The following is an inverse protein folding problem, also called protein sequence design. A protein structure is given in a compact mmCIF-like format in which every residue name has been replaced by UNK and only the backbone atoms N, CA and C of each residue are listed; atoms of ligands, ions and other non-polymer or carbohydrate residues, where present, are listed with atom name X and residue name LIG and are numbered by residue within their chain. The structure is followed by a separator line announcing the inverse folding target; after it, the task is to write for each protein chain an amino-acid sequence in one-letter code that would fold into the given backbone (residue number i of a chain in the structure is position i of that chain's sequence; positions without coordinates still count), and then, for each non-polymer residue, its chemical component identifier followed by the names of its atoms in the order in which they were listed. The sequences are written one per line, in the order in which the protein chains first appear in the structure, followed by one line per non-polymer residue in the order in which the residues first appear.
data_IF_458919441375
#
_entry.id   IF_458919441375
#
_cell.length_a   1.000
_cell.length_b   1.000
_cell.length_c   1.000
_cell.angle_alpha   90.00
_cell.angle_beta   90.00
_cell.angle_gamma   90.00
#
_symmetry.space_group_name_H-M   'P 1'
#
loop_
_entity.id
_entity.type
_entity.pdbx_description
1 polymer ?
#
# COMPACT_ATOMS: atom_id res chain seq x y z
N UNK A 1 -47.04 52.22 -4.01
CA UNK A 1 -47.82 51.10 -3.61
C UNK A 1 -48.34 50.89 -5.09
N UNK A 2 -47.24 49.94 -6.00
CA UNK A 2 -47.44 49.14 -6.82
C UNK A 2 -47.35 48.06 -7.01
N UNK A 3 -48.45 46.77 -6.24
CA UNK A 3 -48.03 45.07 -6.22
C UNK A 3 -47.95 44.57 -7.28
N UNK A 4 -46.41 43.65 -7.83
CA UNK A 4 -46.13 43.52 -9.23
C UNK A 4 -46.23 41.79 -8.73
N UNK A 5 -47.44 41.02 -8.25
CA UNK A 5 -47.21 39.85 -8.66
C UNK A 5 -46.47 39.08 -9.29
N UNK A 6 -45.48 38.50 -8.98
CA UNK A 6 -44.26 37.22 -9.97
C UNK A 6 -45.46 36.11 -10.57
N UNK A 7 -45.34 36.34 -11.57
CA UNK A 7 -45.82 35.83 -13.02
C UNK A 7 -45.67 34.49 -12.75
N UNK A 8 -46.66 33.58 -12.71
CA UNK A 8 -46.63 32.12 -12.68
C UNK A 8 -46.11 31.58 -13.63
N UNK A 9 -45.07 31.66 -14.16
CA UNK A 9 -44.51 31.00 -15.06
C UNK A 9 -42.63 30.60 -15.12
N UNK A 10 -42.49 30.50 -13.94
CA UNK A 10 -41.11 29.47 -13.65
C UNK A 10 -41.71 28.33 -12.85
N UNK A 11 -42.36 27.46 -13.86
CA UNK A 11 -42.25 25.92 -13.71
C UNK A 11 -40.90 25.67 -14.24
N UNK A 12 -40.02 25.39 -13.44
CA UNK A 12 -38.93 25.03 -13.68
C UNK A 12 -39.54 23.47 -13.95
N UNK A 13 -38.80 23.36 -15.66
CA UNK A 13 -39.10 22.43 -16.55
C UNK A 13 -38.02 20.94 -15.48
N UNK A 14 -38.20 20.78 -15.07
CA UNK A 14 -37.09 19.01 -14.66
C UNK A 14 -37.21 18.58 -15.79
N UNK A 15 -36.29 18.62 -16.61
CA UNK A 15 -35.82 18.27 -18.04
C UNK A 15 -35.17 16.90 -17.66
N UNK A 16 -35.83 16.34 -17.10
CA UNK A 16 -35.69 14.37 -17.17
C UNK A 16 -34.77 14.44 -18.26
N UNK A 17 -33.00 14.45 -17.86
CA UNK A 17 -31.92 14.48 -18.86
C UNK A 17 -32.38 13.14 -19.58
N UNK A 18 -32.66 12.92 -20.71
CA UNK A 18 -33.37 11.99 -21.63
C UNK A 18 -31.80 11.21 -22.13
N UNK A 19 -31.31 10.01 -21.99
CA UNK A 19 -30.14 9.30 -21.56
C UNK A 19 -30.11 9.64 -23.19
N UNK A 20 -29.11 10.03 -23.62
CA UNK A 20 -28.57 10.51 -25.19
C UNK A 20 -28.52 8.83 -25.17
N UNK A 21 -28.77 8.68 -26.65
CA UNK A 21 -28.19 7.78 -27.36
C UNK A 21 -27.07 7.85 -27.51
N UNK A 22 -25.89 6.38 -27.06
CA UNK A 22 -24.82 6.54 -27.26
C UNK A 22 -24.06 6.57 -28.60
N UNK A 23 -23.24 7.63 -28.96
CA UNK A 23 -23.00 8.04 -30.88
C UNK A 23 -22.62 6.16 -31.14
N UNK A 24 -22.47 5.94 -32.66
CA UNK A 24 -21.95 5.10 -33.11
C UNK A 24 -20.42 4.33 -32.39
N UNK A 25 -19.75 5.66 -32.34
CA UNK A 25 -18.27 5.60 -31.88
C UNK A 25 -18.28 5.23 -30.35
N UNK A 26 -19.31 5.36 -29.30
CA UNK A 26 -19.29 5.50 -27.74
C UNK A 26 -19.64 3.78 -28.16
N UNK A 27 -21.15 3.46 -29.05
CA UNK A 27 -20.93 1.93 -29.21
C UNK A 27 -20.12 0.67 -29.26
N UNK A 28 -19.30 1.23 -30.42
CA UNK A 28 -18.25 0.34 -30.80
C UNK A 28 -17.17 0.64 -29.57
N UNK A 29 -16.93 1.28 -28.79
CA UNK A 29 -15.62 1.24 -27.66
C UNK A 29 -16.28 0.74 -26.67
N UNK A 30 -17.95 0.33 -26.73
CA UNK A 30 -18.73 -0.42 -25.65
C UNK A 30 -18.28 -2.05 -25.86
N UNK A 31 -18.65 -2.21 -27.29
CA UNK A 31 -18.24 -3.58 -27.81
C UNK A 31 -16.83 -3.64 -27.86
N UNK A 32 -15.86 -3.27 -28.12
CA UNK A 32 -14.15 -3.62 -28.00
C UNK A 32 -13.90 -3.46 -26.84
N UNK A 33 -14.48 -3.14 -26.27
CA UNK A 33 -14.24 -3.32 -24.39
C UNK A 33 -14.68 -4.57 -24.02
N UNK A 34 -15.87 -5.04 -24.23
CA UNK A 34 -16.62 -6.37 -24.37
C UNK A 34 -15.60 -7.34 -24.79
N UNK A 35 -15.16 -7.51 -25.88
CA UNK A 35 -14.68 -8.05 -26.79
C UNK A 35 -13.19 -8.30 -25.82
N UNK A 36 -12.81 -7.14 -25.31
CA UNK A 36 -11.30 -7.51 -24.99
C UNK A 36 -11.60 -8.01 -23.47
N UNK A 37 -12.80 -7.39 -22.94
CA UNK A 37 -12.61 -8.56 -21.28
C UNK A 37 -13.15 -9.98 -21.41
N UNK A 38 -13.84 -10.32 -22.96
CA UNK A 38 -14.40 -11.51 -22.72
C UNK A 38 -12.99 -12.41 -23.13
N UNK A 39 -11.75 -12.01 -24.02
CA UNK A 39 -11.09 -12.23 -24.73
C UNK A 39 -9.91 -12.53 -23.06
N UNK A 40 -9.97 -11.57 -22.57
CA UNK A 40 -8.88 -11.80 -20.93
C UNK A 40 -9.43 -12.60 -20.52
N UNK A 41 -10.69 -13.19 -19.93
CA UNK A 41 -11.41 -14.01 -19.17
C UNK A 41 -11.00 -15.21 -20.03
N UNK A 42 -11.17 -15.15 -21.11
CA UNK A 42 -10.54 -16.82 -22.00
C UNK A 42 -9.37 -16.90 -21.50
N UNK A 43 -8.62 -16.47 -21.58
CA UNK A 43 -7.28 -16.54 -21.70
C UNK A 43 -7.15 -16.68 -19.67
N UNK A 44 -7.72 -16.15 -18.99
CA UNK A 44 -7.54 -16.42 -17.40
C UNK A 44 -8.44 -17.94 -16.89
N UNK A 45 -8.67 -18.65 -18.31
CA UNK A 45 -9.54 -20.24 -18.03
C UNK A 45 -10.57 -19.91 -17.09
N UNK A 46 -11.35 -18.72 -17.28
CA UNK A 46 -12.41 -18.34 -16.15
C UNK A 46 -13.68 -19.43 -17.15
N UNK A 47 -14.16 -20.30 -16.20
CA UNK A 47 -15.51 -21.14 -17.13
C UNK A 47 -16.43 -20.74 -15.88
N UNK A 48 -17.78 -20.59 -16.22
CA UNK A 48 -18.60 -20.72 -15.34
C UNK A 48 -18.91 -22.62 -14.73
N UNK A 49 -18.43 -23.39 -15.07
CA UNK A 49 -18.93 -24.82 -15.06
C UNK A 49 -18.01 -24.88 -13.78
N UNK A 50 -16.57 -24.39 -13.61
CA UNK A 50 -15.65 -24.04 -12.81
C UNK A 50 -16.39 -23.45 -11.07
N UNK A 51 -16.74 -22.43 -12.08
CA UNK A 51 -17.32 -21.66 -10.49
C UNK A 51 -18.83 -22.34 -10.18
N UNK A 52 -19.66 -22.59 -10.56
CA UNK A 52 -20.58 -23.34 -10.23
C UNK A 52 -20.74 -24.72 -9.49
N UNK A 53 -19.46 -25.57 -9.87
CA UNK A 53 -18.89 -26.53 -9.45
C UNK A 53 -18.06 -26.26 -7.83
N UNK A 54 -18.04 -25.50 -7.76
CA UNK A 54 -17.06 -24.44 -6.12
C UNK A 54 -17.76 -25.07 -5.19
N UNK A 55 -18.84 -24.77 -5.11
CA UNK A 55 -19.87 -24.83 -3.51
C UNK A 55 -19.94 -25.91 -2.99
N UNK A 56 -20.05 -27.22 -3.42
CA UNK A 56 -19.60 -28.22 -3.33
C UNK A 56 -17.93 -28.61 -2.50
N UNK A 57 -17.53 -28.32 -3.24
CA UNK A 57 -16.12 -28.14 -2.92
C UNK A 57 -15.48 -27.38 -1.56
N UNK A 58 -16.34 -26.10 -1.77
CA UNK A 58 -15.80 -25.24 -0.72
C UNK A 58 -16.45 -26.20 0.39
N UNK A 59 -17.94 -26.47 0.56
CA UNK A 59 -18.50 -26.95 1.51
C UNK A 59 -17.45 -28.18 1.84
N UNK A 60 -17.61 -28.88 1.20
CA UNK A 60 -16.41 -30.24 1.66
C UNK A 60 -15.21 -30.00 2.61
N UNK A 61 -14.67 -28.91 2.14
CA UNK A 61 -13.57 -28.02 3.04
C UNK A 61 -13.78 -27.40 4.44
N UNK A 62 -14.90 -26.91 4.18
CA UNK A 62 -15.71 -26.32 5.51
C UNK A 62 -15.93 -27.51 5.94
N UNK A 63 -16.57 -28.55 5.62
CA UNK A 63 -16.47 -29.75 6.79
C UNK A 63 -15.72 -30.24 7.28
N UNK A 64 -14.40 -30.59 6.45
CA UNK A 64 -13.28 -30.92 6.96
C UNK A 64 -12.28 -30.01 8.44
N UNK A 65 -12.88 -28.24 8.31
CA UNK A 65 -12.27 -27.77 8.81
C UNK A 65 -13.32 -27.75 9.95
N UNK A 66 -14.34 -28.31 10.20
CA UNK A 66 -15.09 -28.75 11.50
C UNK A 66 -15.45 -29.85 11.69
N UNK A 67 -15.21 -30.39 13.15
CA UNK A 67 -14.37 -29.92 14.07
C UNK A 67 -13.21 -29.53 14.19
N UNK A 68 -12.71 -28.79 14.92
CA UNK A 68 -11.07 -28.54 14.98
C UNK A 68 -10.91 -29.39 15.48
N UNK A 69 -9.35 -29.62 15.49
CA UNK A 69 -8.35 -31.02 16.00
C UNK A 69 -7.84 -30.02 17.26
N UNK A 70 -8.62 -30.46 18.55
CA UNK A 70 -8.34 -29.90 19.75
C UNK A 70 -7.21 -30.69 20.51
N UNK A 71 -5.95 -31.75 20.21
CA UNK A 71 -5.24 -32.54 20.71
C UNK A 71 -4.75 -31.86 21.51
N UNK A 72 -4.27 -32.13 22.97
CA UNK A 72 -3.44 -31.06 23.64
C UNK A 72 -1.79 -30.79 22.88
N UNK A 73 -1.33 -32.18 22.49
CA UNK A 73 -0.41 -31.99 21.35
C UNK A 73 -0.16 -30.98 19.81
N UNK A 74 -1.64 -31.10 19.26
CA UNK A 74 -1.33 -30.28 18.22
C UNK A 74 -1.59 -28.69 18.65
N UNK A 75 -2.70 -28.60 19.78
CA UNK A 75 -2.40 -27.22 20.25
C UNK A 75 -1.05 -26.31 20.79
N UNK A 76 -0.45 -27.29 21.74
CA UNK A 76 1.10 -26.85 22.27
C UNK A 76 2.00 -26.07 20.43
N UNK A 77 2.26 -27.30 19.89
CA UNK A 77 2.35 -27.12 18.49
C UNK A 77 2.35 -25.14 17.66
N UNK A 78 0.37 -25.56 17.68
CA UNK A 78 0.48 -24.39 17.15
C UNK A 78 0.27 -23.10 17.96
N UNK A 79 0.27 -23.03 18.98
CA UNK A 79 0.72 -22.52 20.51
C UNK A 79 2.28 -21.58 19.89
N UNK A 80 3.37 -22.69 20.03
CA UNK A 80 4.52 -22.31 19.96
C UNK A 80 4.88 -21.27 18.13
N UNK A 81 4.11 -22.31 17.23
CA UNK A 81 4.38 -21.18 16.04
C UNK A 81 3.54 -20.04 15.97
N UNK A 82 2.63 -19.80 16.45
CA UNK A 82 2.04 -18.63 16.59
C UNK A 82 3.18 -17.24 17.56
N UNK A 83 3.46 -17.99 18.90
CA UNK A 83 4.73 -17.06 19.37
C UNK A 83 5.68 -16.83 18.40
N UNK A 84 6.48 -17.79 17.18
CA UNK A 84 7.69 -17.64 16.35
C UNK A 84 7.16 -16.60 15.67
N UNK A 85 5.88 -17.01 14.67
CA UNK A 85 5.40 -15.82 14.00
C UNK A 85 5.23 -14.57 14.36
N UNK A 86 4.97 -14.24 15.54
CA UNK A 86 5.27 -12.81 16.40
C UNK A 86 6.26 -12.37 16.57
N UNK A 87 7.14 -13.02 16.85
CA UNK A 87 8.68 -13.18 16.91
C UNK A 87 9.38 -12.99 15.81
N UNK A 88 9.03 -13.32 14.57
CA UNK A 88 9.11 -12.54 13.45
C UNK A 88 8.74 -11.18 13.03
N UNK A 89 7.40 -11.24 13.14
CA UNK A 89 6.74 -10.25 12.78
C UNK A 89 6.95 -8.94 13.95
N UNK A 90 7.44 -9.10 14.85
CA UNK A 90 7.93 -7.67 15.34
C UNK A 90 9.35 -7.37 15.25
N UNK A 91 10.07 -8.41 15.44
CA UNK A 91 11.47 -8.05 14.93
C UNK A 91 11.75 -7.93 13.85
N UNK A 92 11.16 -8.40 12.49
CA UNK A 92 11.52 -7.78 11.20
C UNK A 92 11.16 -6.23 11.07
N UNK A 93 9.39 -6.02 11.67
CA UNK A 93 8.83 -4.66 11.39
C UNK A 93 9.94 -3.54 12.80
N UNK A 94 10.54 -3.54 13.68
CA UNK A 94 11.23 -3.21 14.44
C UNK A 94 12.67 -2.58 13.44
N UNK A 95 13.41 -3.62 13.42
CA UNK A 95 14.57 -3.82 12.49
C UNK A 95 14.18 -2.85 11.22
N UNK A 96 13.24 -3.22 10.11
CA UNK A 96 13.26 -2.64 8.95
C UNK A 96 12.85 -0.71 9.15
N UNK A 97 11.85 -0.34 10.59
CA UNK A 97 12.02 0.37 11.08
C UNK A 97 13.03 1.65 11.19
N UNK A 98 13.57 0.95 12.21
CA UNK A 98 15.42 1.32 12.40
C UNK A 98 15.98 1.48 10.87
N UNK A 99 16.10 0.95 10.31
CA UNK A 99 16.54 0.56 9.16
C UNK A 99 15.78 1.75 7.69
N UNK A 100 14.55 1.94 8.16
CA UNK A 100 13.85 3.13 7.11
C UNK A 100 14.26 4.57 7.12
N UNK A 101 15.04 4.75 9.05
CA UNK A 101 14.83 6.02 9.12
C UNK A 101 15.98 6.55 7.99
N UNK A 102 17.81 6.29 8.09
CA UNK A 102 18.49 6.49 7.34
C UNK A 102 17.92 6.55 5.75
N UNK A 103 17.34 5.28 5.12
CA UNK A 103 16.47 5.33 4.01
C UNK A 103 16.12 6.65 3.64
N UNK A 104 15.02 7.04 4.50
CA UNK A 104 14.39 7.97 4.43
C UNK A 104 14.70 9.56 4.45
N UNK A 105 15.78 9.63 5.33
CA UNK A 105 16.98 11.23 5.23
C UNK A 105 17.23 11.31 4.13
N UNK A 106 17.85 9.90 3.45
CA UNK A 106 18.37 9.97 1.89
C UNK A 106 17.07 10.15 0.98
N UNK A 107 15.95 10.09 0.77
CA UNK A 107 14.75 10.02 0.27
C UNK A 107 14.28 11.16 0.21
N UNK A 108 14.39 11.98 1.37
CA UNK A 108 13.50 13.22 1.31
C UNK A 108 14.41 14.31 0.74
N UNK A 109 13.66 14.95 -0.07
CA UNK A 109 14.51 16.07 -1.11
C UNK A 109 14.90 17.52 -0.39
N UNK A 110 15.99 17.68 -0.46
CA UNK A 110 16.66 19.28 -0.14
C UNK A 110 17.37 18.59 1.43
N UNK A 111 16.89 17.59 2.33
CA UNK A 111 17.68 17.10 3.34
C UNK A 111 19.31 17.25 3.71
N UNK A 112 19.59 16.25 3.38
CA UNK A 112 21.28 15.96 3.08
C UNK A 112 21.30 15.04 2.10
N UNK A 113 21.00 14.58 1.09
CA UNK A 113 21.20 14.16 -0.11
C UNK A 113 20.96 14.91 -1.22
N UNK A 114 22.13 15.25 -2.06
CA UNK A 114 21.87 15.83 -3.62
C UNK A 114 20.45 15.06 -4.66
N UNK A 115 20.71 15.95 -5.40
CA UNK A 115 18.89 15.30 -6.43
C UNK A 115 19.25 13.74 -6.84
N UNK A 116 20.27 13.52 -7.25
CA UNK A 116 21.02 12.30 -8.26
C UNK A 116 20.62 11.23 -6.66
N UNK A 117 21.25 11.20 -6.15
CA UNK A 117 21.24 10.11 -4.62
C UNK A 117 19.73 9.96 -4.13
N UNK A 118 18.48 11.42 -4.28
CA UNK A 118 17.79 11.11 -3.53
C UNK A 118 16.87 10.24 -4.90
N UNK A 119 16.60 10.46 -5.94
CA UNK A 119 16.37 9.69 -6.96
C UNK A 119 16.57 8.48 -7.45
N UNK A 120 17.64 7.98 -7.16
CA UNK A 120 17.94 6.95 -7.14
C UNK A 120 17.89 6.04 -6.01
N UNK A 121 17.57 6.61 -5.24
CA UNK A 121 17.13 5.87 -3.28
C UNK A 121 15.67 5.46 -3.69
N UNK A 122 15.06 6.94 -4.17
CA UNK A 122 13.51 7.02 -4.28
C UNK A 122 13.20 5.74 -5.19
N UNK A 123 13.80 5.69 -5.89
CA UNK A 123 13.56 4.84 -7.29
C UNK A 123 13.64 3.47 -6.98
N UNK A 124 14.76 2.90 -6.00
CA UNK A 124 15.05 1.98 -5.65
C UNK A 124 13.99 1.26 -4.39
N UNK A 125 13.47 2.38 -3.95
CA UNK A 125 12.08 1.85 -2.72
C UNK A 125 10.83 1.38 -3.28
N UNK A 126 11.13 2.51 -4.74
CA UNK A 126 9.51 2.06 -5.78
C UNK A 126 9.53 0.88 -6.39
N UNK A 127 10.96 0.25 -6.71
CA UNK A 127 11.04 -0.81 -6.89
C UNK A 127 10.47 -2.19 -5.86
N UNK A 128 11.30 -1.95 -4.70
CA UNK A 128 11.16 -2.76 -3.29
C UNK A 128 9.75 -3.20 -3.53
N UNK A 129 8.73 -2.08 -3.62
CA UNK A 129 7.35 -2.27 -3.68
C UNK A 129 6.41 -2.65 -4.77
N UNK A 130 7.40 -2.33 -6.23
CA UNK A 130 6.87 -3.03 -6.87
C UNK A 130 6.64 -4.93 -7.18
N UNK A 131 7.57 -5.13 -6.27
CA UNK A 131 7.96 -6.89 -6.38
C UNK A 131 6.78 -6.95 -5.09
N UNK A 132 6.40 -8.11 -4.88
CA UNK A 132 5.12 -8.83 -3.86
C UNK A 132 6.37 -9.22 -3.25
N UNK A 133 5.48 -9.27 -1.75
CA UNK A 133 6.50 -9.61 -0.39
C UNK A 133 6.92 -11.09 -0.41
N UNK A 134 6.13 -11.88 -1.41
CA UNK A 134 6.04 -13.47 -1.04
C UNK A 134 7.83 -13.38 -2.13
N UNK A 135 7.54 -13.03 -3.13
CA UNK A 135 8.98 -12.61 -3.84
C UNK A 135 10.04 -12.61 -3.11
N UNK A 136 10.04 -11.74 -2.54
CA UNK A 136 11.11 -11.59 -1.72
C UNK A 136 11.33 -12.65 -0.35
N UNK A 137 10.66 -12.85 0.09
CA UNK A 137 10.36 -14.31 1.02
C UNK A 137 10.92 -15.39 0.08
N UNK A 138 10.94 -15.79 -1.34
CA UNK A 138 11.50 -16.30 -1.68
C UNK A 138 13.31 -16.42 -1.97
N UNK A 139 13.31 -14.88 -2.47
CA UNK A 139 14.70 -14.93 -3.12
C UNK A 139 15.49 -14.96 -1.30
N UNK A 140 15.14 -14.65 -0.10
CA UNK A 140 15.79 -15.05 1.20
C UNK A 140 15.77 -16.33 1.48
N UNK A 141 14.77 -17.19 1.20
CA UNK A 141 14.42 -18.80 1.53
C UNK A 141 16.10 -19.19 0.49
N UNK A 142 16.16 -18.61 -0.92
CA UNK A 142 17.25 -19.01 -1.51
C UNK A 142 18.37 -18.69 -0.47
N UNK A 143 18.51 -17.27 -0.29
CA UNK A 143 19.45 -16.91 0.42
C UNK A 143 20.86 -17.63 1.58
N UNK A 144 19.47 -17.42 2.51
CA UNK A 144 19.51 -17.76 3.56
C UNK A 144 18.97 -19.19 4.26
N UNK A 145 18.44 -19.93 3.56
CA UNK A 145 17.96 -20.92 3.64
C UNK A 145 16.02 -21.11 4.36
N UNK A 146 15.45 -22.28 3.99
CA UNK A 146 14.20 -22.35 5.00
C UNK A 146 14.11 -22.37 5.95
N UNK A 147 13.62 -20.92 6.88
CA UNK A 147 13.31 -20.49 8.14
C UNK A 147 12.44 -19.85 8.49
N UNK A 148 12.24 -19.37 9.70
CA UNK A 148 11.91 -18.01 10.03
C UNK A 148 12.83 -16.57 9.96
N UNK A 149 13.94 -17.32 10.31
CA UNK A 149 15.03 -15.78 9.42
C UNK A 149 14.83 -15.18 8.20
N UNK A 150 14.32 -16.01 7.49
CA UNK A 150 13.89 -15.81 5.68
C UNK A 150 12.74 -14.85 5.92
N UNK A 151 11.51 -15.58 6.20
CA UNK A 151 10.76 -14.25 6.42
C UNK A 151 10.40 -12.83 7.04
N UNK A 152 11.46 -13.21 8.47
CA UNK A 152 12.15 -12.13 9.14
C UNK A 152 12.60 -10.73 7.96
N UNK A 153 13.56 -11.63 7.35
CA UNK A 153 14.36 -10.36 6.39
C UNK A 153 12.99 -10.03 5.39
N UNK A 154 12.30 -10.62 4.32
CA UNK A 154 11.32 -10.12 3.96
C UNK A 154 10.16 -8.96 4.27
N UNK A 155 10.11 -9.28 5.72
CA UNK A 155 9.32 -8.25 6.44
C UNK A 155 10.45 -6.90 6.13
N UNK A 156 11.53 -6.99 6.96
CA UNK A 156 12.16 -5.51 7.06
C UNK A 156 12.68 -5.17 5.36
N UNK A 157 12.50 -5.89 4.67
CA UNK A 157 12.68 -5.11 3.22
C UNK A 157 11.72 -4.56 2.74
N UNK A 158 10.73 -5.07 3.15
CA UNK A 158 9.19 -4.59 2.70
C UNK A 158 8.77 -3.16 4.02
N UNK A 159 9.17 -3.37 5.08
CA UNK A 159 8.86 -2.19 5.92
C UNK A 159 10.14 -1.43 5.48
N UNK A 160 11.17 -1.43 5.21
CA UNK A 160 12.29 -0.28 4.80
C UNK A 160 11.38 0.53 3.53
N UNK A 161 11.10 -0.60 2.38
CA UNK A 161 10.30 -0.06 1.58
C UNK A 161 9.20 0.70 1.48
N UNK A 162 8.02 0.51 2.51
CA UNK A 162 7.00 0.99 2.92
C UNK A 162 7.29 2.54 3.80
N UNK A 163 7.89 2.47 4.58
CA UNK A 163 8.28 3.59 5.85
C UNK A 163 9.17 4.46 5.45
N UNK A 164 10.41 3.84 4.70
CA UNK A 164 11.41 4.91 4.13
C UNK A 164 11.00 5.73 3.13
N UNK A 165 9.85 5.68 2.39
CA UNK A 165 9.28 6.50 1.61
C UNK A 165 8.00 7.38 2.29
N UNK A 166 7.24 6.45 3.33
CA UNK A 166 6.33 7.38 3.87
C UNK A 166 6.96 8.41 4.82
N UNK A 167 8.02 8.08 5.57
CA UNK A 167 8.75 9.35 6.78
C UNK A 167 9.51 10.04 5.91
N UNK A 168 10.04 9.96 4.32
CA UNK A 168 10.35 10.59 3.41
C UNK A 168 9.57 11.69 3.20
N UNK A 169 8.20 10.94 2.49
CA UNK A 169 7.09 12.18 2.14
C UNK A 169 6.93 13.37 3.68
N UNK A 170 6.58 12.28 5.17
CA UNK A 170 6.00 13.42 5.79
C UNK A 170 7.05 14.43 6.64
N UNK A 171 8.54 13.81 6.05
CA UNK A 171 9.72 14.93 6.21
C UNK A 171 9.65 16.14 5.61
N UNK A 172 9.15 15.72 4.24
CA UNK A 172 8.88 17.02 3.38
C UNK A 172 7.70 17.90 3.34
N UNK A 173 6.48 16.99 4.14
CA UNK A 173 5.39 17.83 4.75
C UNK A 173 5.46 18.54 5.65
N UNK A 174 6.94 18.44 6.79
CA UNK A 174 6.44 19.30 7.98
C UNK A 174 6.91 20.28 7.91
N UNK A 175 6.85 21.73 8.70
CA UNK A 175 6.18 23.10 8.41
C UNK A 175 8.44 23.22 8.40
N UNK A 176 8.28 23.97 7.87
CA UNK A 176 9.77 24.55 7.41
C UNK A 176 10.22 26.00 8.37
N UNK A 177 9.43 26.56 8.88
CA UNK A 177 9.45 27.47 9.78
C UNK A 177 10.80 27.07 11.47
N UNK A 178 10.51 26.09 11.75
CA UNK A 178 11.78 25.56 12.33
C UNK A 178 12.87 25.16 11.82
N UNK A 179 13.21 24.53 10.84
CA UNK A 179 14.07 24.42 10.17
C UNK A 179 14.76 25.87 9.85
N UNK A 180 14.02 26.45 9.02
CA UNK A 180 14.26 28.21 8.52
C UNK A 180 15.22 29.03 9.58
N UNK A 181 14.48 28.56 10.56
CA UNK A 181 14.98 29.76 11.94
C UNK A 181 16.59 29.18 12.66
N UNK A 182 16.57 27.80 12.87
CA UNK A 182 17.91 27.06 12.77
C UNK A 182 18.92 27.18 11.57
N UNK A 183 18.35 27.41 10.14
CA UNK A 183 19.68 28.01 9.33
C UNK A 183 20.02 29.28 9.52
N UNK A 184 18.75 30.10 9.64
CA UNK A 184 19.14 31.66 9.97
C UNK A 184 20.52 31.47 10.86
N UNK A 185 20.62 30.87 12.16
CA UNK A 185 21.55 31.03 13.21
C UNK A 185 23.12 30.09 12.56
N UNK A 186 23.29 29.87 11.54
CA UNK A 186 24.33 29.58 11.09
C UNK A 186 24.43 27.64 11.52
N UNK A 187 22.86 26.75 11.77
CA UNK A 187 23.31 25.78 12.10
C UNK A 187 23.55 24.34 10.87
N UNK A 188 24.17 23.53 10.78
CA UNK A 188 24.60 22.75 10.02
C UNK A 188 23.46 22.09 9.63
N UNK A 189 23.46 21.83 8.63
CA UNK A 189 22.47 20.73 7.98
C UNK A 189 21.66 19.47 8.73
N UNK A 190 22.68 18.96 9.26
CA UNK A 190 22.61 18.10 10.05
C UNK A 190 21.70 17.88 11.51
N UNK A 191 22.06 19.10 12.04
CA UNK A 191 21.63 19.97 13.40
C UNK A 191 20.32 20.30 12.83
N UNK A 192 19.83 21.01 12.08
CA UNK A 192 18.57 21.32 11.78
C UNK A 192 17.85 20.07 11.08
N UNK A 193 18.12 18.62 10.68
CA UNK A 193 17.24 17.79 10.30
C UNK A 193 17.00 16.91 12.14
N UNK A 194 18.54 16.81 12.22
CA UNK A 194 17.85 16.54 14.09
C UNK A 194 17.25 17.06 14.98
N UNK A 195 17.13 18.54 15.15
CA UNK A 195 16.41 18.83 16.02
C UNK A 195 15.28 19.86 15.48
N UNK A 196 14.93 19.74 13.96
CA UNK A 196 13.91 20.43 13.89
C UNK A 196 13.17 19.49 12.47
N UNK A 197 13.69 19.12 11.58
CA UNK A 197 12.99 18.22 10.96
C UNK A 197 12.40 17.11 11.70
N UNK A 198 13.32 15.59 12.23
CA UNK A 198 13.12 14.81 12.69
C UNK A 198 11.82 14.83 13.81
N UNK A 199 12.43 15.85 14.90
CA UNK A 199 11.12 16.29 15.63
C UNK A 199 9.71 16.85 14.83
N UNK A 200 9.81 17.36 14.09
CA UNK A 200 8.39 17.74 13.80
C UNK A 200 7.92 17.02 13.01
N UNK A 201 8.41 15.79 12.01
CA UNK A 201 7.90 15.00 12.11
C UNK A 201 7.60 13.64 12.71
N UNK A 202 7.53 13.66 13.94
CA UNK A 202 7.35 12.64 14.89
C UNK A 202 6.42 12.48 15.41
N UNK A 203 5.62 12.88 15.07
CA UNK A 203 3.91 12.63 15.22
C UNK A 203 3.18 11.91 14.17
N UNK A 204 3.61 11.42 13.14
CA UNK A 204 3.39 10.88 12.03
C UNK A 204 4.27 9.19 11.93
N UNK A 205 5.14 9.60 12.74
CA UNK A 205 5.52 7.99 12.65
C UNK A 205 5.11 7.05 14.21
#
# INVERSE_FOLDING_TARGET
MTDTAPSRNERTRFELARFERPSAISFLGYVLGLVIIFWCLAGAGFSLEKVASSPPRFADFAARAFPPNLDPQVLSRLSWKMVETLQIAVAGAVIGVILSVPVALLTAKGLIAGPWVNQIVRTGLSFIRAVPDIAWALVFVVAVGLGPFAGMLAIVIDTIGFCGRFFADDMEATDKGPAESLTATGARKLDVVACATIPGSLPAF
#
